data_IF_825802002302
#
_entry.id   IF_825802002302
#
_cell.length_a   1.000
_cell.length_b   1.000
_cell.length_c   1.000
_cell.angle_alpha   90.00
_cell.angle_beta   90.00
_cell.angle_gamma   90.00
#
_symmetry.space_group_name_H-M   'P 1'
#
loop_
_entity.id
_entity.type
_entity.pdbx_description
1 polymer ?
#
# COMPACT_ATOMS: atom_id res chain seq x y z
N UNK A 1 25.37 5.02 -4.09
CA UNK A 1 24.88 4.61 -5.60
C UNK A 1 23.99 5.70 -5.98
N UNK A 2 24.83 6.82 -7.19
CA UNK A 2 23.97 7.75 -7.28
C UNK A 2 23.22 7.78 -9.10
N UNK A 3 23.62 6.23 -9.40
CA UNK A 3 22.47 6.59 -10.58
C UNK A 3 21.15 6.05 -10.15
N UNK A 4 21.12 5.28 -8.89
CA UNK A 4 19.89 4.92 -8.75
C UNK A 4 18.85 6.64 -8.26
N UNK A 5 19.90 7.19 -7.27
CA UNK A 5 19.47 8.31 -7.14
C UNK A 5 18.79 9.47 -8.62
N UNK A 6 19.76 9.63 -9.38
CA UNK A 6 19.72 10.25 -10.33
C UNK A 6 18.26 9.87 -11.31
N UNK A 7 17.75 8.52 -11.26
CA UNK A 7 16.78 7.80 -11.75
C UNK A 7 15.75 8.32 -11.19
N UNK A 8 15.85 7.89 -9.67
CA UNK A 8 14.96 8.57 -8.90
C UNK A 8 14.06 10.16 -9.31
N UNK A 9 14.96 10.94 -9.42
CA UNK A 9 15.07 12.33 -9.17
C UNK A 9 13.89 12.78 -10.75
N UNK A 10 14.47 11.48 -11.79
CA UNK A 10 13.94 11.60 -13.16
C UNK A 10 12.47 11.39 -12.82
N UNK A 11 12.64 9.90 -12.57
CA UNK A 11 10.53 9.61 -12.05
C UNK A 11 9.71 10.46 -11.30
N UNK A 12 10.51 11.14 -10.70
CA UNK A 12 9.50 12.32 -9.77
C UNK A 12 8.93 13.57 -10.88
N UNK A 13 9.69 13.77 -11.68
CA UNK A 13 10.13 14.51 -12.93
C UNK A 13 9.01 14.58 -13.54
N UNK A 14 8.67 13.11 -14.03
CA UNK A 14 8.53 13.11 -14.94
C UNK A 14 6.50 12.42 -14.99
N UNK A 15 6.41 12.04 -13.29
CA UNK A 15 5.27 11.83 -12.78
C UNK A 15 4.55 13.15 -12.00
N UNK A 16 5.49 14.24 -11.38
CA UNK A 16 4.75 15.52 -11.55
C UNK A 16 4.17 16.27 -12.82
N UNK A 17 5.10 16.03 -13.77
CA UNK A 17 4.43 16.92 -15.00
C UNK A 17 3.49 15.69 -15.59
N UNK A 18 2.89 14.71 -15.23
CA UNK A 18 1.70 14.05 -15.08
C UNK A 18 0.74 14.43 -14.53
N UNK A 19 1.46 14.63 -12.87
CA UNK A 19 0.14 15.62 -12.04
C UNK A 19 -0.18 17.07 -12.61
N UNK A 20 0.52 17.47 -13.37
CA UNK A 20 0.19 18.71 -13.66
C UNK A 20 -0.97 18.80 -14.95
N UNK A 21 -0.69 17.57 -15.64
CA UNK A 21 -1.41 17.56 -17.11
C UNK A 21 -2.70 16.99 -16.63
N UNK A 22 -2.94 16.28 -15.80
CA UNK A 22 -4.26 15.37 -15.50
C UNK A 22 -4.26 15.32 -13.61
N UNK A 23 -4.17 16.64 -13.37
CA UNK A 23 -5.04 16.83 -11.72
C UNK A 23 -5.71 16.30 -10.88
N UNK A 24 -6.72 15.69 -11.79
CA UNK A 24 -7.55 15.02 -11.30
C UNK A 24 -7.92 13.44 -11.59
N UNK A 25 -6.97 12.66 -12.43
CA UNK A 25 -6.68 11.39 -12.63
C UNK A 25 -6.00 10.75 -11.18
N UNK A 26 -6.78 9.92 -10.72
CA UNK A 26 -6.13 8.96 -9.13
C UNK A 26 -4.85 8.20 -9.78
N UNK A 27 -4.29 8.00 -11.22
CA UNK A 27 -3.25 7.42 -11.28
C UNK A 27 -2.18 8.57 -11.29
N UNK A 28 -2.04 9.47 -11.98
CA UNK A 28 -1.04 10.70 -11.99
C UNK A 28 -0.46 10.29 -10.34
N UNK A 29 -1.40 10.98 -9.24
CA UNK A 29 -0.89 11.07 -7.89
C UNK A 29 -0.77 9.61 -7.58
N UNK A 30 -1.18 8.39 -7.93
CA UNK A 30 -0.62 7.15 -7.65
C UNK A 30 0.87 7.04 -7.89
N UNK A 31 1.44 6.82 -9.23
CA UNK A 31 2.52 7.37 -9.62
C UNK A 31 3.46 8.17 -9.44
N UNK A 32 3.07 9.38 -8.73
CA UNK A 32 3.82 10.29 -8.49
C UNK A 32 4.64 9.65 -6.63
N UNK A 33 3.21 9.37 -5.83
CA UNK A 33 3.71 8.59 -5.13
C UNK A 33 4.12 7.38 -4.77
N UNK A 34 4.60 6.73 -5.72
CA UNK A 34 5.09 5.02 -6.27
C UNK A 34 6.69 5.78 -6.02
N UNK A 35 6.92 7.21 -6.30
CA UNK A 35 8.32 7.65 -6.87
C UNK A 35 8.83 8.31 -5.78
N UNK A 36 7.87 9.09 -4.96
CA UNK A 36 8.30 9.01 -3.31
C UNK A 36 8.39 8.45 -2.53
N UNK A 37 8.12 7.30 -2.81
CA UNK A 37 8.00 5.89 -1.82
C UNK A 37 8.72 5.40 -2.18
N UNK A 38 9.65 4.99 -3.23
CA UNK A 38 10.77 4.30 -3.69
C UNK A 38 12.24 5.22 -3.36
N UNK A 39 11.80 6.30 -3.06
CA UNK A 39 12.85 7.42 -2.76
C UNK A 39 13.24 7.35 -1.29
N UNK A 40 12.54 6.64 -0.65
CA UNK A 40 12.00 6.75 1.34
C UNK A 40 11.15 8.21 1.24
N UNK A 41 10.61 8.55 0.62
CA UNK A 41 9.91 10.32 0.56
C UNK A 41 8.81 9.79 1.16
N UNK A 42 8.36 9.02 2.46
CA UNK A 42 7.08 8.18 2.67
C UNK A 42 6.39 9.23 2.96
N UNK A 43 6.57 10.79 3.61
CA UNK A 43 5.67 11.80 3.79
C UNK A 43 4.73 12.16 2.55
N UNK A 44 5.52 12.77 1.38
CA UNK A 44 5.16 13.40 0.02
C UNK A 44 4.48 12.13 -1.22
N UNK A 45 4.77 10.72 -0.61
CA UNK A 45 4.07 9.49 -1.05
C UNK A 45 2.51 9.32 -0.48
N UNK A 46 2.66 8.98 1.09
CA UNK A 46 1.13 9.71 1.78
C UNK A 46 0.54 10.92 1.46
N UNK A 47 0.87 12.44 0.91
CA UNK A 47 0.11 12.93 0.36
C UNK A 47 -0.65 12.78 -1.18
N UNK A 48 0.52 12.05 -2.34
CA UNK A 48 -0.15 11.98 -3.33
C UNK A 48 -1.30 10.68 -3.35
N UNK A 49 -0.79 9.66 -2.35
CA UNK A 49 -1.72 8.38 -2.29
C UNK A 49 -3.12 9.11 -1.45
N UNK A 50 -3.04 9.60 -0.88
CA UNK A 50 -4.04 10.43 0.06
C UNK A 50 -5.17 11.31 -1.15
N UNK A 51 -4.39 12.44 -2.14
CA UNK A 51 -5.00 12.86 -2.90
C UNK A 51 -5.87 11.52 -4.13
N UNK A 52 -5.13 10.60 -4.43
CA UNK A 52 -6.11 9.77 -5.47
C UNK A 52 -7.03 9.52 -4.79
N UNK A 53 -7.03 8.74 -3.69
CA UNK A 53 -7.79 8.35 -2.72
C UNK A 53 -9.15 9.62 -2.53
N UNK A 54 -8.67 10.66 -2.80
CA UNK A 54 -10.27 11.39 -2.22
C UNK A 54 -10.29 11.89 -3.56
N UNK A 55 -9.73 11.14 -5.02
CA UNK A 55 -10.23 11.92 -5.95
C UNK A 55 -11.27 10.26 -6.41
N UNK A 56 -11.00 9.60 -5.98
CA UNK A 56 -11.66 8.09 -6.07
C UNK A 56 -11.47 7.45 -5.14
N UNK A 57 -12.54 7.35 -3.98
CA UNK A 57 -12.53 6.54 -2.69
C UNK A 57 -12.30 5.17 -2.64
N UNK A 58 -12.35 4.34 -4.40
CA UNK A 58 -12.76 2.97 -4.17
C UNK A 58 -11.21 2.55 -5.21
N UNK A 59 -10.58 3.46 -5.20
CA UNK A 59 -9.42 3.72 -5.97
C UNK A 59 -8.18 2.16 -5.59
N UNK A 60 -8.63 1.27 -5.61
CA UNK A 60 -7.67 0.07 -4.95
C UNK A 60 -6.12 0.40 -5.14
N UNK A 61 -5.36 0.79 -6.28
CA UNK A 61 -3.82 0.99 -6.18
C UNK A 61 -3.30 2.16 -4.98
N UNK A 62 -3.81 2.93 -4.69
CA UNK A 62 -3.62 4.23 -3.89
C UNK A 62 -4.14 3.60 -2.76
N UNK A 63 -4.88 2.93 -2.27
CA UNK A 63 -5.95 2.47 -1.05
C UNK A 63 -4.57 1.37 -0.37
N UNK A 64 -4.06 0.82 -1.46
CA UNK A 64 -2.91 -0.61 -1.14
C UNK A 64 -1.53 0.48 -0.76
N UNK A 65 -0.94 1.06 -1.57
CA UNK A 65 -0.20 2.10 -1.31
C UNK A 65 0.05 2.81 -0.54
N UNK A 66 -0.87 3.37 0.33
CA UNK A 66 -1.30 4.48 1.28
C UNK A 66 -1.03 3.34 2.34
N UNK A 67 -1.55 2.12 2.43
CA UNK A 67 -1.29 1.41 3.57
C UNK A 67 0.45 1.24 3.96
N UNK A 68 0.79 0.65 2.31
CA UNK A 68 1.81 0.28 2.94
C UNK A 68 3.07 1.46 3.13
N UNK A 69 2.67 2.77 2.93
CA UNK A 69 3.70 4.06 2.70
C UNK A 69 3.49 3.99 4.45
N UNK A 70 2.02 4.22 5.02
CA UNK A 70 1.82 4.17 6.64
C UNK A 70 2.56 3.10 7.54
N UNK A 71 2.95 1.61 6.87
CA UNK A 71 3.62 0.47 7.45
C UNK A 71 4.77 1.08 7.57
N UNK A 72 5.27 1.09 6.47
CA UNK A 72 7.18 1.65 6.52
C UNK A 72 7.24 3.06 7.48
N UNK A 73 6.52 3.84 7.85
CA UNK A 73 6.77 4.89 8.75
C UNK A 73 5.66 4.40 10.35
N UNK A 74 5.95 3.20 10.31
CA UNK A 74 5.51 2.91 11.75
C UNK A 74 4.50 3.12 12.28
N UNK A 75 3.62 3.54 11.27
CA UNK A 75 2.18 4.29 11.29
C UNK A 75 0.86 2.59 11.30
N UNK A 76 1.13 2.22 12.18
CA UNK A 76 0.50 0.85 12.02
C UNK A 76 -1.13 0.94 12.06
N UNK A 77 -1.41 1.56 13.09
CA UNK A 77 -3.06 1.92 13.12
C UNK A 77 -3.70 2.77 11.81
N UNK A 78 -2.73 3.72 10.74
CA UNK A 78 -2.99 3.63 10.12
C UNK A 78 -3.60 3.13 8.63
N UNK A 79 -2.07 2.38 8.53
CA UNK A 79 -1.56 0.90 7.61
C UNK A 79 -3.05 0.13 7.65
N UNK A 80 -3.22 -0.54 8.93
CA UNK A 80 -4.33 -1.74 9.29
C UNK A 80 -6.04 -1.06 8.67
N UNK A 81 -5.93 0.59 8.60
CA UNK A 81 -7.36 0.67 8.35
C UNK A 81 -7.52 0.69 6.98
N UNK A 82 -6.46 1.09 6.26
CA UNK A 82 -6.68 1.15 4.51
C UNK A 82 -6.16 -0.32 4.11
N UNK A 83 -5.56 -1.33 4.62
CA UNK A 83 -5.83 -2.82 4.39
C UNK A 83 -6.84 -3.30 5.08
N UNK A 84 -7.87 -3.19 5.73
CA UNK A 84 -9.24 -3.28 6.01
C UNK A 84 -10.12 -2.40 4.34
N UNK A 85 -10.27 -1.42 4.21
CA UNK A 85 -10.75 -0.77 3.41
C UNK A 85 -10.20 -1.76 1.71
N UNK A 86 -8.99 -1.05 1.62
CA UNK A 86 -8.34 -2.25 0.69
C UNK A 86 -9.61 -3.73 0.13
N UNK A 87 -9.90 -4.25 1.36
CA UNK A 87 -10.29 -5.56 1.66
C UNK A 87 -11.91 -5.36 1.39
N UNK A 88 -12.74 -3.98 2.05
CA UNK A 88 -13.83 -4.07 1.12
C UNK A 88 -13.97 -3.65 0.10
N UNK A 89 -13.11 -2.76 -0.91
CA UNK A 89 -13.53 -2.29 -2.01
C UNK A 89 -13.14 -3.19 -2.96
N UNK A 90 -12.25 -4.29 -2.58
CA UNK A 90 -11.95 -5.52 -3.94
C UNK A 90 -12.99 -6.29 -3.77
N UNK A 91 -12.91 -7.37 -4.69
CA UNK A 91 -13.91 -8.11 -5.00
C UNK A 91 -12.87 -9.84 -5.46
N UNK A 92 -11.75 -9.75 -5.44
CA UNK A 92 -11.42 -11.03 -5.59
C UNK A 92 -10.47 -11.51 -4.08
N UNK A 93 -10.73 -12.84 -4.37
CA UNK A 93 -9.90 -13.54 -3.19
C UNK A 93 -8.87 -13.06 -3.44
N UNK A 94 -7.36 -13.00 -4.44
CA UNK A 94 -6.15 -12.82 -4.45
C UNK A 94 -6.10 -11.63 -3.67
N UNK A 95 -6.90 -9.88 -3.85
CA UNK A 95 -7.04 -8.82 -2.96
C UNK A 95 -7.13 -9.23 -2.03
N UNK A 96 -8.75 -10.35 -1.49
CA UNK A 96 -8.49 -10.39 0.29
C UNK A 96 -7.66 -10.66 0.46
N UNK A 97 -6.64 -11.65 0.04
CA UNK A 97 -5.44 -12.62 0.57
C UNK A 97 -4.54 -11.42 0.76
N UNK A 98 -4.02 -10.55 -0.27
CA UNK A 98 -3.32 -10.04 -0.05
C UNK A 98 -3.42 -8.70 0.87
N UNK A 99 -4.49 -7.98 1.25
CA UNK A 99 -5.16 -7.57 2.38
C UNK A 99 -5.06 -8.41 3.86
N UNK A 100 -5.04 -9.39 4.18
CA UNK A 100 -4.96 -10.15 5.18
C UNK A 100 -3.86 -10.25 5.57
N UNK A 101 -2.61 -10.43 4.58
CA UNK A 101 -0.95 -10.76 4.43
C UNK A 101 -0.65 -9.40 5.05
N UNK A 102 -0.72 -8.42 4.46
CA UNK A 102 -0.48 -6.96 4.67
C UNK A 102 -0.72 -6.71 6.18
N UNK A 103 -2.39 -7.06 6.85
CA UNK A 103 -2.66 -6.88 8.01
C UNK A 103 -1.92 -8.16 8.92
N UNK A 104 -1.27 -8.96 8.26
CA UNK A 104 -0.27 -9.77 9.38
C UNK A 104 1.01 -9.28 9.08
N UNK A 105 1.68 -8.61 8.41
CA UNK A 105 3.05 -8.37 8.34
C UNK A 105 2.74 -7.08 9.54
N UNK A 106 1.96 -6.50 9.75
CA UNK A 106 1.55 -5.12 10.50
C UNK A 106 1.86 -5.64 12.40
N UNK A 107 0.76 -6.53 12.20
CA UNK A 107 0.79 -7.37 13.37
C UNK A 107 1.74 -8.03 14.28
N UNK A 108 3.03 -8.70 13.37
CA UNK A 108 3.98 -9.34 13.51
C UNK A 108 5.27 -8.51 13.57
N UNK A 109 5.09 -7.13 12.95
CA UNK A 109 6.09 -6.23 13.18
C UNK A 109 5.54 -5.33 15.45
N UNK A 110 4.74 -5.70 15.40
CA UNK A 110 4.53 -4.86 16.63
C UNK A 110 4.46 -6.44 17.79
N UNK A 111 4.83 -7.73 17.33
CA UNK A 111 4.97 -8.43 18.34
C UNK A 111 3.54 -9.49 18.74
N UNK A 112 2.46 -8.77 18.07
CA UNK A 112 0.82 -9.46 18.33
C UNK A 112 1.00 -10.73 17.61
N UNK A 113 1.19 -11.95 17.97
CA UNK A 113 1.13 -13.50 17.42
C UNK A 113 0.00 -13.76 17.25
N UNK A 114 -0.74 -13.49 17.88
CA UNK A 114 -2.53 -13.91 18.13
C UNK A 114 -3.48 -13.54 16.90
N UNK A 115 -2.85 -11.89 16.20
CA UNK A 115 -3.75 -10.85 15.26
C UNK A 115 -2.79 -11.38 14.31
N UNK A 116 -1.65 -11.92 14.13
CA UNK A 116 -1.17 -12.37 13.37
C UNK A 116 -1.70 -13.50 12.51
N UNK A 117 -1.67 -14.31 13.40
CA UNK A 117 -2.31 -15.63 13.51
C UNK A 117 -3.83 -15.48 12.67
N UNK A 118 -4.24 -14.79 13.13
CA UNK A 118 -5.66 -14.07 12.80
C UNK A 118 -5.69 -14.02 11.61
N UNK A 119 -4.97 -12.93 11.06
CA UNK A 119 -4.86 -12.68 9.82
C UNK A 119 -4.13 -13.78 8.57
N UNK A 120 -3.25 -14.42 8.92
CA UNK A 120 -2.74 -15.65 8.32
C UNK A 120 -4.05 -16.69 8.13
N UNK A 121 -4.91 -16.87 8.83
CA UNK A 121 -6.14 -17.98 8.70
C UNK A 121 -7.05 -17.33 8.19
N UNK A 122 -7.15 -15.68 8.13
CA UNK A 122 -8.11 -15.21 6.71
C UNK A 122 -7.29 -15.40 5.36
N UNK A 123 -6.28 -15.00 5.16
CA UNK A 123 -5.26 -15.11 4.35
C UNK A 123 -5.39 -16.75 4.19
N UNK A 124 -5.69 -17.36 3.93
CA UNK A 124 -5.41 -19.12 3.89
C UNK A 124 -7.00 -18.86 3.43
N UNK A 125 -7.96 -18.74 3.95
CA UNK A 125 -9.73 -18.66 3.74
C UNK A 125 -10.02 -18.10 2.32
N UNK A 126 -9.28 -17.31 1.53
CA UNK A 126 -8.93 -16.43 0.53
C UNK A 126 -8.00 -16.86 -0.94
N UNK A 127 -6.84 -17.57 0.05
CA UNK A 127 -5.86 -18.15 -1.10
C UNK A 127 -5.33 -19.83 -0.22
N UNK A 128 -6.25 -20.17 -0.01
CA UNK A 128 -5.48 -22.08 0.25
C UNK A 128 -4.17 -22.16 -0.67
N UNK A 129 -3.13 -22.44 -0.05
CA UNK A 129 -1.63 -22.77 -0.36
C UNK A 129 -1.11 -21.25 -0.18
N UNK A 130 -1.27 -20.49 0.24
CA UNK A 130 -0.01 -19.73 0.53
C UNK A 130 0.98 -19.78 1.50
N UNK A 131 2.14 -19.07 1.72
CA UNK A 131 3.24 -19.23 2.33
C UNK A 131 2.99 -19.85 3.92
N UNK A 132 1.83 -19.19 4.45
CA UNK A 132 1.48 -19.26 5.97
C UNK A 132 0.57 -20.13 6.15
N UNK A 133 0.39 -21.37 5.27
CA UNK A 133 -0.28 -22.55 5.60
C UNK A 133 0.69 -23.18 6.47
N UNK A 134 2.24 -22.92 6.37
CA UNK A 134 3.34 -23.72 7.55
C UNK A 134 3.19 -23.05 8.57
N UNK A 135 2.53 -22.49 9.22
CA UNK A 135 2.46 -21.16 10.66
C UNK A 135 1.29 -21.49 11.38
N UNK A 136 0.43 -22.45 10.79
CA UNK A 136 -0.85 -23.17 11.40
C UNK A 136 -0.47 -25.02 11.87
#
# INVERSE_FOLDING_TARGET
NYLALGRYDEAIRAHRHYVELAPLEPNAHDSLGMSYQRCGRYDQAIEEYAGAVALDAEFEPAIIHLGDAYFQQGRYREAIHQYQRYIEVTRSDVAHALGYSNIGHVYLSKGNLPRAEWAAQNEVKYAPGSVWNSLL
#
